data_IF_717438358968
#
_entry.id   IF_717438358968
#
_cell.length_a   1.000
_cell.length_b   1.000
_cell.length_c   1.000
_cell.angle_alpha   90.00
_cell.angle_beta   90.00
_cell.angle_gamma   90.00
#
_symmetry.space_group_name_H-M   'P 1'
#
loop_
_entity.id
_entity.type
_entity.pdbx_description
1 polymer ?
#
# COMPACT_ATOMS: atom_id res chain seq x y z
N UNK A 1 -10.19 15.79 -47.70
CA UNK A 1 -10.29 14.35 -45.98
C UNK A 1 -8.72 14.58 -45.05
N UNK A 2 -8.86 15.24 -43.66
CA UNK A 2 -8.03 14.87 -42.93
C UNK A 2 -8.01 13.81 -42.39
N UNK A 3 -6.43 13.51 -42.76
CA UNK A 3 -6.31 11.74 -42.45
C UNK A 3 -6.02 11.59 -40.87
N UNK A 4 -6.68 11.65 -39.92
CA UNK A 4 -6.50 11.54 -38.37
C UNK A 4 -5.43 10.55 -38.10
N UNK A 5 -3.91 10.87 -38.20
CA UNK A 5 -2.69 10.50 -37.86
C UNK A 5 -3.10 9.41 -36.32
N UNK A 6 -3.28 8.79 -35.78
CA UNK A 6 -3.69 8.43 -34.33
C UNK A 6 -2.14 7.73 -34.11
N UNK A 7 -1.02 8.56 -33.02
CA UNK A 7 -0.22 8.53 -32.39
C UNK A 7 -0.46 6.48 -31.76
N UNK A 8 0.08 5.62 -32.29
CA UNK A 8 -0.19 4.20 -32.11
C UNK A 8 0.36 4.17 -30.23
N UNK A 9 1.06 4.91 -29.59
CA UNK A 9 0.88 5.32 -28.12
C UNK A 9 0.14 5.72 -27.73
N UNK A 10 -1.13 6.64 -28.32
CA UNK A 10 -2.09 7.09 -27.54
C UNK A 10 -3.02 6.12 -27.58
N UNK A 11 -3.47 5.10 -28.49
CA UNK A 11 -4.17 4.11 -28.45
C UNK A 11 -3.94 2.71 -27.64
N UNK A 12 -2.78 2.62 -27.41
CA UNK A 12 -2.58 2.15 -26.02
C UNK A 12 -2.91 2.89 -25.05
N UNK A 13 -2.40 3.48 -24.73
CA UNK A 13 -2.91 4.26 -22.99
C UNK A 13 -4.73 3.97 -23.06
N UNK A 14 -5.32 4.86 -24.15
CA UNK A 14 -6.31 4.12 -24.04
C UNK A 14 -7.08 3.48 -24.07
N UNK A 15 -6.68 1.93 -24.76
CA UNK A 15 -7.37 0.79 -24.64
C UNK A 15 -7.10 0.49 -23.03
N UNK A 16 -6.03 0.79 -22.32
CA UNK A 16 -5.74 0.45 -21.02
C UNK A 16 -6.83 0.75 -19.95
N UNK A 17 -6.67 2.61 -20.09
CA UNK A 17 -7.84 3.11 -19.48
C UNK A 17 -9.13 3.15 -19.96
N UNK A 18 -9.82 2.57 -21.07
CA UNK A 18 -10.97 2.15 -20.76
C UNK A 18 -11.06 0.39 -20.14
N UNK A 19 -9.97 -0.17 -20.53
CA UNK A 19 -9.89 -1.86 -19.66
C UNK A 19 -10.33 -1.45 -18.18
N UNK A 20 -9.36 -0.51 -17.49
CA UNK A 20 -9.26 -0.34 -16.26
C UNK A 20 -10.85 0.34 -15.76
N UNK A 21 -11.49 1.23 -16.70
CA UNK A 21 -12.89 1.65 -16.55
C UNK A 21 -13.87 0.59 -16.52
N UNK A 22 -13.79 -0.39 -17.81
CA UNK A 22 -14.36 -1.38 -17.64
C UNK A 22 -14.62 -2.40 -16.53
N UNK A 23 -13.41 -2.55 -16.04
CA UNK A 23 -12.99 -3.38 -14.62
C UNK A 23 -13.66 -2.62 -13.56
N UNK A 24 -13.57 -1.51 -13.45
CA UNK A 24 -14.37 -0.73 -12.04
C UNK A 24 -15.71 -0.15 -12.20
N UNK A 25 -16.46 -0.67 -13.54
CA UNK A 25 -17.91 -0.34 -13.27
C UNK A 25 -18.72 -2.20 -13.10
N UNK A 26 -17.59 -2.95 -13.61
CA UNK A 26 -18.33 -4.10 -13.32
C UNK A 26 -18.10 -4.63 -11.54
N UNK A 27 -17.36 -4.57 -11.19
CA UNK A 27 -16.49 -4.19 -10.21
C UNK A 27 -17.86 -3.19 -8.90
N UNK A 28 -18.26 -2.07 -9.57
CA UNK A 28 -19.28 -1.08 -8.68
C UNK A 28 -20.56 -1.92 -9.15
N UNK A 29 -21.01 -2.81 -10.53
CA UNK A 29 -22.14 -3.05 -10.67
C UNK A 29 -22.03 -4.85 -9.54
N UNK A 30 -21.35 -5.27 -9.02
CA UNK A 30 -21.36 -6.52 -8.70
C UNK A 30 -21.15 -6.12 -7.43
N UNK A 31 -20.88 -4.86 -6.57
CA UNK A 31 -20.76 -4.05 -5.40
C UNK A 31 -22.58 -3.79 -4.64
N UNK A 32 -22.96 -3.17 -6.14
CA UNK A 32 -24.54 -2.96 -5.75
C UNK A 32 -25.46 -3.92 -5.80
N UNK A 33 -25.01 -4.71 -6.61
CA UNK A 33 -26.09 -6.39 -6.24
C UNK A 33 -25.69 -7.08 -4.78
N UNK A 34 -24.86 -6.93 -4.18
CA UNK A 34 -24.22 -7.44 -2.89
C UNK A 34 -25.49 -6.33 -1.92
N UNK A 35 -25.07 -5.20 -2.13
CA UNK A 35 -26.05 -4.00 -0.91
C UNK A 35 -27.51 -4.60 -1.31
N UNK A 36 -28.09 -4.01 -2.82
CA UNK A 36 -29.37 -4.49 -2.96
C UNK A 36 -30.18 -5.93 -2.15
N UNK A 37 -28.58 -7.25 -2.49
CA UNK A 37 -29.58 -8.21 -2.14
C UNK A 37 -29.15 -8.18 0.01
N UNK A 38 -28.07 -7.54 0.20
CA UNK A 38 -28.82 -7.29 1.20
C UNK A 38 -30.02 -6.86 1.99
N UNK A 39 -29.95 -5.32 1.63
CA UNK A 39 -31.45 -5.00 1.53
C UNK A 39 -32.53 -5.49 1.33
N UNK A 40 -33.05 -6.24 0.30
CA UNK A 40 -34.12 -7.18 -0.08
C UNK A 40 -34.27 -7.96 1.16
N UNK A 41 -33.40 -8.44 2.07
CA UNK A 41 -33.73 -9.35 3.46
C UNK A 41 -34.53 -8.40 4.57
N UNK A 42 -34.60 -7.45 4.36
CA UNK A 42 -35.12 -6.52 5.24
C UNK A 42 -37.06 -6.35 4.95
N UNK A 43 -37.53 -6.31 6.30
CA UNK A 43 -39.28 -6.06 5.81
C UNK A 43 -39.59 -5.03 5.58
N UNK A 44 -39.07 -4.06 5.71
CA UNK A 44 -39.51 -2.65 6.05
C UNK A 44 -39.16 -2.12 4.73
N UNK A 45 -38.40 -2.63 3.60
CA UNK A 45 -38.03 -2.09 2.05
C UNK A 45 -36.79 -0.86 2.08
N UNK A 46 -36.40 -0.32 1.24
CA UNK A 46 -35.57 0.58 1.20
C UNK A 46 -36.25 1.29 0.13
N UNK A 47 -35.02 2.97 0.29
CA UNK A 47 -35.29 3.50 -1.13
C UNK A 47 -34.11 3.64 -1.83
N UNK A 48 -34.04 3.90 -3.02
CA UNK A 48 -32.84 4.78 -3.73
C UNK A 48 -31.76 5.10 -3.10
N UNK A 49 -31.84 6.36 -2.56
CA UNK A 49 -31.25 6.85 -1.75
C UNK A 49 -30.20 6.54 -0.60
N UNK A 50 -31.11 5.18 0.19
CA UNK A 50 -30.46 3.96 1.10
C UNK A 50 -29.21 3.48 0.44
N UNK A 51 -29.77 3.19 -0.58
CA UNK A 51 -28.42 2.75 -2.02
C UNK A 51 -27.49 3.17 -1.89
N UNK A 52 -27.53 4.02 -2.52
CA UNK A 52 -26.41 5.61 -2.58
C UNK A 52 -25.70 5.34 -1.81
N UNK A 53 -26.24 5.98 -0.18
CA UNK A 53 -25.67 6.06 1.07
C UNK A 53 -24.77 5.21 1.37
N UNK A 54 -25.46 3.90 1.24
CA UNK A 54 -24.65 2.26 1.55
C UNK A 54 -23.31 2.01 0.34
N UNK A 55 -23.67 2.56 -0.53
CA UNK A 55 -22.49 2.04 -1.59
C UNK A 55 -21.48 2.90 -1.41
N UNK A 56 -21.88 4.65 -0.89
CA UNK A 56 -20.89 5.48 -0.84
C UNK A 56 -19.66 5.43 0.61
N UNK A 57 -20.78 4.48 1.93
CA UNK A 57 -19.92 4.14 3.02
C UNK A 57 -19.33 2.89 2.86
N UNK A 58 -19.71 1.92 2.50
CA UNK A 58 -18.83 0.86 1.81
C UNK A 58 -17.73 1.07 1.02
N UNK A 59 -17.70 1.84 -0.18
CA UNK A 59 -16.46 2.20 -0.79
C UNK A 59 -14.93 3.16 -0.05
N UNK A 60 -15.77 4.05 1.10
CA UNK A 60 -14.72 4.45 2.01
C UNK A 60 -14.04 3.26 3.33
N UNK A 61 -15.02 2.63 3.45
CA UNK A 61 -14.09 1.68 4.55
C UNK A 61 -13.97 0.52 3.72
N UNK A 62 -13.84 0.12 2.89
CA UNK A 62 -13.48 -1.20 2.22
C UNK A 62 -12.10 -0.75 1.28
N UNK A 63 -11.90 0.58 1.32
CA UNK A 63 -10.51 1.00 0.73
C UNK A 63 -9.60 1.05 1.33
N UNK A 64 -8.31 0.65 0.86
CA UNK A 64 -7.02 0.56 1.21
C UNK A 64 -6.36 1.34 1.61
N UNK A 65 -6.42 2.80 0.86
CA UNK A 65 -5.79 4.03 1.41
C UNK A 65 -6.30 4.71 2.21
N UNK A 66 -7.48 4.61 2.19
CA UNK A 66 -8.39 5.41 2.67
C UNK A 66 -8.16 4.78 4.51
N UNK A 67 -8.48 3.27 4.30
CA UNK A 67 -8.41 2.46 5.59
C UNK A 67 -6.89 2.88 6.09
N UNK A 68 -5.64 3.27 5.36
CA UNK A 68 -4.64 3.54 6.09
C UNK A 68 -4.38 4.60 6.38
N UNK A 69 -4.95 5.18 5.98
CA UNK A 69 -4.98 6.96 6.22
C UNK A 69 -5.77 7.04 7.80
N UNK A 70 -6.60 6.27 7.68
CA UNK A 70 -7.71 6.04 9.46
C UNK A 70 -6.32 5.38 10.46
N UNK A 71 -5.84 4.41 10.15
CA UNK A 71 -4.97 3.98 10.73
C UNK A 71 -3.81 4.66 10.67
N UNK A 72 -3.34 5.76 10.20
CA UNK A 72 -2.16 6.64 10.27
C UNK A 72 -2.42 7.56 11.40
N UNK A 73 -4.29 8.23 11.48
CA UNK A 73 -4.53 9.00 11.80
C UNK A 73 -4.30 8.48 13.36
N UNK A 74 -5.30 7.07 13.80
CA UNK A 74 -5.32 6.78 15.30
C UNK A 74 -3.50 6.30 15.99
N UNK A 75 -2.70 6.28 15.22
CA UNK A 75 -1.42 6.25 15.11
C UNK A 75 -0.97 7.23 15.90
N UNK A 76 -1.38 8.44 15.57
CA UNK A 76 -0.63 9.63 15.62
C UNK A 76 -1.36 10.47 16.62
N UNK A 77 -2.50 9.51 16.93
CA UNK A 77 -3.82 10.07 18.04
C UNK A 77 -2.91 9.62 19.45
N UNK A 78 -2.50 8.21 19.05
CA UNK A 78 -1.71 7.78 19.94
C UNK A 78 -0.33 7.46 20.65
N UNK A 79 0.17 9.01 19.56
CA UNK A 79 1.71 9.53 19.95
C UNK A 79 2.31 8.56 19.60
N UNK A 80 2.48 7.40 18.65
CA UNK A 80 3.30 6.41 17.61
C UNK A 80 3.60 6.95 17.18
N UNK A 81 3.96 8.18 16.67
CA UNK A 81 4.24 8.86 15.67
C UNK A 81 5.24 8.37 14.52
N UNK A 82 6.27 7.79 14.95
CA UNK A 82 7.49 6.55 14.28
C UNK A 82 6.62 5.90 13.36
N UNK A 83 5.97 4.70 14.09
CA UNK A 83 4.86 3.82 13.83
C UNK A 83 4.10 4.41 12.05
N UNK A 84 3.35 5.42 12.30
CA UNK A 84 2.78 6.58 11.62
C UNK A 84 3.04 7.03 10.37
N UNK A 85 4.94 7.66 10.56
CA UNK A 85 5.53 7.26 9.74
C UNK A 85 5.81 6.22 8.76
N UNK A 86 5.73 4.81 9.16
CA UNK A 86 6.18 3.96 8.30
C UNK A 86 5.11 3.59 7.71
N UNK A 87 3.63 3.98 8.09
CA UNK A 87 2.67 3.59 7.32
C UNK A 87 2.34 4.17 6.10
N UNK A 88 2.76 5.77 6.50
CA UNK A 88 2.28 6.62 5.82
C UNK A 88 3.70 6.52 4.36
N UNK A 89 4.63 6.10 4.90
CA UNK A 89 5.67 5.70 3.51
C UNK A 89 5.80 4.86 2.65
N UNK A 90 5.10 3.06 3.20
CA UNK A 90 4.15 2.37 2.64
C UNK A 90 3.22 2.72 1.84
N UNK A 91 2.40 3.70 2.12
CA UNK A 91 0.83 4.25 1.32
C UNK A 91 1.40 4.92 0.57
N UNK A 92 2.07 5.59 0.48
CA UNK A 92 3.27 6.60 -0.44
C UNK A 92 3.67 5.81 -1.65
N UNK A 93 4.53 4.75 -1.30
CA UNK A 93 4.75 3.81 -1.86
C UNK A 93 4.00 2.70 -2.85
N UNK A 94 2.97 2.78 -2.45
CA UNK A 94 2.14 1.33 -3.05
C UNK A 94 1.04 2.80 -3.81
N UNK A 95 0.63 4.02 -3.26
CA UNK A 95 0.25 4.60 -4.19
C UNK A 95 0.83 5.30 -5.48
N UNK A 96 1.53 4.85 -5.55
CA UNK A 96 2.68 5.43 -6.71
C UNK A 96 3.00 4.72 -7.45
N UNK A 97 3.09 2.82 -7.17
CA UNK A 97 2.63 1.91 -8.18
C UNK A 97 1.18 2.31 -8.54
N UNK A 98 -0.06 2.26 -8.13
CA UNK A 98 -0.88 2.29 -8.76
C UNK A 98 -1.29 3.85 -9.04
N UNK A 99 -0.59 4.33 -9.37
CA UNK A 99 -0.81 5.78 -9.70
C UNK A 99 -2.07 6.56 -9.48
N UNK A 100 -2.18 6.49 -8.20
CA UNK A 100 -3.23 7.36 -7.32
C UNK A 100 -4.28 6.89 -7.40
N UNK A 101 -4.79 5.17 -8.12
CA UNK A 101 -6.01 4.76 -7.89
C UNK A 101 -5.94 4.27 -6.18
N UNK A 102 -7.23 3.84 -6.30
CA UNK A 102 -7.26 3.22 -4.88
C UNK A 102 -7.88 1.97 -5.15
N UNK A 103 -7.47 1.07 -4.01
CA UNK A 103 -7.96 -0.37 -4.16
C UNK A 103 -8.50 -0.67 -2.95
N UNK A 104 -9.67 -1.84 -3.40
CA UNK A 104 -10.67 -2.11 -2.59
C UNK A 104 -9.88 -3.65 -1.60
N UNK A 105 -10.25 -4.01 -0.65
CA UNK A 105 -9.65 -5.28 -0.06
C UNK A 105 -9.74 -6.34 -0.39
N UNK A 106 -11.40 -6.64 -1.46
CA UNK A 106 -11.73 -7.74 -2.24
C UNK A 106 -10.68 -8.01 -3.29
N UNK A 107 -10.19 -6.41 -4.06
CA UNK A 107 -9.53 -6.62 -5.30
C UNK A 107 -8.10 -7.13 -5.06
N UNK A 108 -7.31 -7.04 -3.71
CA UNK A 108 -6.04 -7.17 -3.53
C UNK A 108 -5.74 -8.55 -3.49
N UNK A 109 -5.08 -9.00 -4.91
CA UNK A 109 -4.85 -10.27 -5.31
C UNK A 109 -3.90 -10.60 -4.82
N UNK A 110 -3.26 -11.83 -4.86
CA UNK A 110 -1.85 -12.61 -4.64
C UNK A 110 -0.90 -11.65 -5.83
N UNK A 111 -1.65 -11.70 -7.47
CA UNK A 111 -0.81 -11.55 -8.24
C UNK A 111 -0.53 -9.88 -8.65
N UNK A 112 -1.47 -9.05 -7.39
CA UNK A 112 -1.16 -7.84 -7.98
C UNK A 112 0.18 -7.19 -6.57
N UNK A 113 -0.14 -8.08 -5.63
CA UNK A 113 1.33 -8.05 -4.33
C UNK A 113 2.32 -8.32 -5.20
N UNK A 114 2.75 -9.50 -6.05
CA UNK A 114 3.80 -9.95 -6.65
C UNK A 114 4.14 -8.85 -7.90
N UNK A 115 3.43 -8.32 -9.12
CA UNK A 115 3.51 -7.12 -9.35
C UNK A 115 3.97 -5.83 -8.91
N UNK A 116 3.51 -5.81 -7.34
CA UNK A 116 4.52 -4.67 -6.56
C UNK A 116 5.57 -4.71 -5.98
N UNK A 117 5.81 -6.07 -5.68
CA UNK A 117 7.22 -6.35 -4.87
C UNK A 117 8.39 -6.64 -6.69
N UNK A 118 8.03 -6.71 -7.90
CA UNK A 118 8.64 -6.77 -8.67
C UNK A 118 9.09 -4.96 -9.64
N UNK A 119 7.82 -4.62 -9.31
CA UNK A 119 7.96 -2.96 -9.73
C UNK A 119 9.19 -2.54 -8.21
N UNK A 120 9.11 -3.01 -7.47
CA UNK A 120 10.15 -2.76 -6.37
C UNK A 120 11.35 -2.68 -6.82
N UNK A 121 12.09 -4.15 -7.04
CA UNK A 121 12.83 -4.90 -7.44
C UNK A 121 13.13 -4.21 -8.69
N UNK A 122 12.88 -3.99 -9.34
CA UNK A 122 13.04 -2.90 -10.75
C UNK A 122 13.71 -1.68 -10.19
N UNK A 123 13.07 -1.00 -9.35
CA UNK A 123 13.70 0.11 -8.91
C UNK A 123 14.70 0.64 -7.97
N UNK A 124 15.07 -0.84 -8.05
CA UNK A 124 16.57 -1.27 -6.92
C UNK A 124 16.50 -0.82 -5.87
N UNK A 125 14.94 -0.93 -4.84
CA UNK A 125 14.98 -1.25 -3.72
C UNK A 125 15.47 -2.39 -2.76
N UNK A 126 16.37 -1.86 -1.92
CA UNK A 126 16.36 -3.27 -1.15
C UNK A 126 15.58 -4.28 -0.54
N UNK A 127 15.74 -5.62 -0.48
CA UNK A 127 14.90 -6.91 -0.33
C UNK A 127 14.43 -6.54 1.26
N UNK A 128 15.56 -5.95 2.21
CA UNK A 128 14.69 -5.36 3.65
C UNK A 128 13.54 -4.30 3.96
N UNK A 129 13.64 -3.37 2.71
CA UNK A 129 12.64 -1.98 2.44
C UNK A 129 11.35 -2.71 1.97
N UNK A 130 11.39 -3.84 0.65
CA UNK A 130 10.39 -4.36 0.18
C UNK A 130 9.77 -5.11 0.94
N UNK A 131 10.72 -6.16 1.58
CA UNK A 131 9.77 -6.98 3.28
C UNK A 131 9.16 -5.98 3.86
N UNK A 132 9.79 -5.19 4.09
CA UNK A 132 9.35 -3.77 5.28
C UNK A 132 7.35 -3.21 4.82
N UNK A 133 7.65 -3.02 3.68
CA UNK A 133 6.25 -2.65 2.69
C UNK A 133 5.15 -3.80 2.73
N UNK A 134 5.69 -5.13 1.96
CA UNK A 134 5.45 -6.24 2.78
C UNK A 134 4.69 -6.30 3.84
N UNK A 135 5.27 -6.20 4.96
CA UNK A 135 4.73 -6.46 6.23
C UNK A 135 3.73 -5.44 6.30
N UNK A 136 4.21 -4.45 6.00
CA UNK A 136 3.15 -3.58 6.72
C UNK A 136 1.36 -3.69 6.13
N UNK A 137 1.68 -3.37 4.56
CA UNK A 137 0.43 -4.14 4.03
C UNK A 137 -0.14 -4.95 3.88
N UNK A 138 0.58 -6.07 4.62
CA UNK A 138 -0.22 -7.19 5.42
C UNK A 138 -0.58 -6.83 6.33
N UNK A 139 -0.32 -6.29 7.56
CA UNK A 139 -0.80 -6.28 8.87
C UNK A 139 -1.75 -5.75 8.43
N UNK A 140 -2.15 -4.36 7.86
CA UNK A 140 -3.48 -3.65 7.05
C UNK A 140 -4.48 -4.42 6.83
N UNK A 141 -3.90 -5.34 5.81
CA UNK A 141 -5.02 -6.36 5.04
C UNK A 141 -5.54 -6.79 6.14
N UNK A 142 -4.83 -7.72 7.11
CA UNK A 142 -5.26 -8.64 8.53
C UNK A 142 -6.39 -8.00 9.28
N UNK A 143 -6.09 -6.57 9.60
CA UNK A 143 -6.66 -5.48 10.26
C UNK A 143 -8.32 -5.15 9.61
N UNK A 144 -7.65 -5.48 8.06
CA UNK A 144 -9.27 -5.30 7.72
C UNK A 144 -10.41 -6.67 7.71
N UNK A 145 -9.64 -8.00 7.34
CA UNK A 145 -10.45 -8.94 7.68
C UNK A 145 -10.30 -9.07 9.25
N UNK A 146 -10.04 -8.82 10.30
CA UNK A 146 -10.79 -8.43 11.35
C UNK A 146 -11.81 -7.50 12.07
N UNK A 147 -11.73 -6.44 10.94
CA UNK A 147 -13.19 -5.85 10.80
C UNK A 147 -14.27 -6.25 9.99
N UNK A 148 -14.01 -7.31 9.43
CA UNK A 148 -14.82 -8.02 8.51
C UNK A 148 -15.38 -6.99 7.34
N UNK A 149 -14.35 -5.94 7.03
CA UNK A 149 -14.30 -5.45 5.75
C UNK A 149 -14.22 -6.12 4.53
N UNK A 150 -13.21 -7.47 4.71
CA UNK A 150 -13.14 -8.08 3.17
C UNK A 150 -12.92 -9.71 4.24
N UNK A 151 -12.85 -10.62 3.22
CA UNK A 151 -12.17 -11.60 3.50
C UNK A 151 -10.98 -12.51 3.49
N UNK A 152 -10.89 -13.62 4.34
CA UNK A 152 -9.18 -13.79 4.35
C UNK A 152 -8.42 -14.41 3.11
N UNK A 153 -8.44 -13.61 1.83
CA UNK A 153 -7.69 -14.25 0.55
C UNK A 153 -5.80 -14.97 0.55
N UNK A 154 -5.33 -14.47 2.05
CA UNK A 154 -3.89 -14.64 1.83
C UNK A 154 -3.10 -13.95 0.67
N UNK A 155 -3.33 -12.92 0.52
CA UNK A 155 -2.54 -12.43 -0.91
C UNK A 155 -0.90 -12.13 -0.40
N UNK A 156 -0.45 -12.26 0.67
CA UNK A 156 0.84 -11.93 1.00
C UNK A 156 1.26 -13.41 0.99
N UNK A 157 1.11 -14.44 0.76
CA UNK A 157 1.47 -15.65 0.57
C UNK A 157 3.03 -15.85 0.08
N UNK A 158 3.03 -15.50 -1.31
CA UNK A 158 4.02 -15.75 -1.74
C UNK A 158 5.00 -14.23 -2.25
N UNK A 159 4.97 -13.43 -1.36
CA UNK A 159 5.66 -12.18 -1.41
C UNK A 159 6.77 -12.43 -0.30
N UNK A 160 7.72 -11.54 -0.51
CA UNK A 160 9.04 -11.77 0.25
C UNK A 160 8.66 -11.07 1.84
N UNK A 161 8.63 -11.63 2.86
CA UNK A 161 8.32 -10.76 4.20
C UNK A 161 9.30 -11.09 4.99
N UNK A 162 10.60 -11.52 4.84
CA UNK A 162 11.78 -12.05 5.60
C UNK A 162 12.48 -11.14 5.79
N UNK A 163 13.96 -11.06 6.94
CA UNK A 163 14.75 -10.00 7.13
C UNK A 163 16.11 -10.60 6.47
N UNK A 164 16.94 -9.89 5.36
CA UNK A 164 18.12 -10.45 5.18
C UNK A 164 19.28 -10.19 6.53
N UNK A 165 20.13 -11.12 6.21
CA UNK A 165 21.23 -10.49 7.10
C UNK A 165 21.65 -8.75 6.53
N UNK A 166 22.26 -8.25 7.06
CA UNK A 166 22.88 -6.91 6.84
C UNK A 166 24.41 -6.96 7.52
N UNK A 167 25.31 -6.21 6.78
CA UNK A 167 26.64 -6.61 7.22
C UNK A 167 26.85 -5.31 8.28
N UNK A 168 26.86 -5.88 9.53
CA UNK A 168 26.87 -4.98 11.21
C UNK A 168 27.83 -3.78 10.65
N UNK A 169 27.83 -2.86 10.61
CA UNK A 169 28.76 -1.85 10.35
C UNK A 169 29.65 -1.78 12.17
N UNK A 170 29.09 -2.88 13.26
CA UNK A 170 29.61 -2.18 14.67
C UNK A 170 31.14 -2.12 14.46
N UNK A 171 31.78 -1.81 14.86
CA UNK A 171 33.39 -1.47 15.13
C UNK A 171 33.95 -2.13 16.56
N UNK A 172 34.21 -3.37 16.76
CA UNK A 172 34.92 -3.82 18.00
C UNK A 172 35.09 -2.74 18.79
N UNK A 173 34.51 -2.79 20.45
CA UNK A 173 35.77 -1.98 21.41
C UNK A 173 36.79 -1.87 21.29
N UNK A 174 37.66 -2.82 21.01
CA UNK A 174 38.97 -2.52 20.99
C UNK A 174 39.48 -1.74 19.88
N UNK A 175 39.05 -1.91 18.88
CA UNK A 175 39.58 -0.19 18.07
C UNK A 175 38.92 0.80 18.30
N UNK A 176 37.65 0.71 18.69
CA UNK A 176 37.45 1.75 19.67
C UNK A 176 37.95 2.89 20.45
N UNK A 177 38.49 1.86 21.60
CA UNK A 177 40.08 2.00 22.31
C UNK A 177 41.06 2.86 21.48
N UNK A 178 41.36 2.11 20.25
CA UNK A 178 42.51 2.92 19.87
C UNK A 178 42.27 3.90 18.83
N UNK A 179 41.64 4.38 18.33
CA UNK A 179 40.79 5.60 18.08
C UNK A 179 41.11 6.86 19.07
N UNK A 180 40.63 5.83 20.12
CA UNK A 180 40.64 6.98 21.31
C UNK A 180 41.81 7.54 21.75
N UNK A 181 42.99 6.83 21.70
CA UNK A 181 44.35 6.83 22.28
C UNK A 181 45.39 7.78 20.89
N UNK A 182 44.78 7.60 19.58
CA UNK A 182 45.69 8.26 18.84
C UNK A 182 44.97 10.01 19.02
N UNK A 183 46.18 10.46 19.06
CA UNK A 183 46.89 11.94 18.93
C UNK A 183 45.87 12.43 17.40
N UNK A 184 44.85 13.15 17.12
CA UNK A 184 44.12 14.21 16.22
C UNK A 184 44.40 14.99 15.91
N UNK A 185 45.04 15.76 16.74
CA UNK A 185 45.71 17.31 17.10
C UNK A 185 46.02 17.89 16.08
N UNK A 186 46.46 17.07 14.81
CA UNK A 186 47.32 17.36 13.47
C UNK A 186 46.23 17.69 12.72
N UNK A 187 44.75 16.63 12.79
CA UNK A 187 43.72 17.17 11.89
C UNK A 187 42.72 18.65 12.48
N UNK A 188 42.80 19.27 12.27
CA UNK A 188 41.57 20.53 12.64
C UNK A 188 40.59 20.01 12.39
N UNK A 189 40.22 19.04 11.50
CA UNK A 189 38.76 18.72 11.39
C UNK A 189 38.38 17.57 12.31
N UNK A 190 38.87 16.78 12.51
CA UNK A 190 38.54 15.99 13.51
C UNK A 190 38.86 16.08 15.53
N UNK A 191 39.39 17.03 15.98
CA UNK A 191 39.58 18.16 16.77
C UNK A 191 38.39 17.98 17.14
N UNK A 192 37.11 17.63 17.02
CA UNK A 192 35.84 18.24 17.83
C UNK A 192 35.05 16.50 18.54
N UNK A 193 36.00 15.50 18.62
CA UNK A 193 35.62 14.76 18.72
C UNK A 193 35.69 14.39 20.59
#
# INVERSE_FOLDING_TARGET
QEEYIVDPRSSQNRFSILRNTLEKIKWDQERLHKIIASLDKRPTGYTADEIVFQFHQNAKEQSLFTFMQYIIKQLKSLYRIRTAETYQTTLNSFMTFREGHDILFDDITSDLIQSYQAHLQQKGISMNTISFYMRILRATYNRAVDKELTTQHYPFRHVYTGIGKTVKRAVPFKTIKQLKLQDLSYDTSLDFA
#
